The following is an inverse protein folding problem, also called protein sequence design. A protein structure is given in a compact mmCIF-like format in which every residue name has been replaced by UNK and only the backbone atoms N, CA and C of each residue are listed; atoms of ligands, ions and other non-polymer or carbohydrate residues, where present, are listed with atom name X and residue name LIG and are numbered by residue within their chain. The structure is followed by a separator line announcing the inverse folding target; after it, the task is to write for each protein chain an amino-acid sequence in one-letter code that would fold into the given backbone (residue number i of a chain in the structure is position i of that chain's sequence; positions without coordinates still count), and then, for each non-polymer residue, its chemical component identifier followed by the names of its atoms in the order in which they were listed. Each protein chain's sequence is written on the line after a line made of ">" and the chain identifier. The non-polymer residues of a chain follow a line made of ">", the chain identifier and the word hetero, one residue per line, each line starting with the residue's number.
data_IF_018701397264
#
_entry.id   IF_018701397264
#
_cell.length_a   1.000
_cell.length_b   1.000
_cell.length_c   1.000
_cell.angle_alpha   90.00
_cell.angle_beta   90.00
_cell.angle_gamma   90.00
#
_symmetry.space_group_name_H-M   'P 1'
#
loop_
_entity.id
_entity.type
_entity.pdbx_description
1 polymer ?
#
# COMPACT_ATOMS: atom_id res chain seq x y z
N UNK A 1 25.72 -5.15 28.70
CA UNK A 1 25.03 -3.84 27.72
C UNK A 1 24.37 -4.35 26.78
N UNK A 2 23.00 -4.53 26.40
CA UNK A 2 22.15 -4.55 25.51
C UNK A 2 22.27 -3.67 24.20
N UNK A 3 22.32 -3.73 23.37
CA UNK A 3 22.86 -2.51 22.06
C UNK A 3 20.96 -2.18 22.33
N UNK A 4 20.23 -1.00 22.37
CA UNK A 4 19.29 -0.61 22.26
C UNK A 4 19.27 -0.72 20.53
N UNK A 5 18.01 -0.95 19.83
CA UNK A 5 17.84 -1.11 18.70
C UNK A 5 16.06 -0.15 18.66
N UNK A 6 15.91 0.52 17.56
CA UNK A 6 14.74 0.93 16.93
C UNK A 6 14.33 -0.23 15.84
N UNK A 7 12.99 -0.93 15.84
CA UNK A 7 12.74 -1.75 14.45
C UNK A 7 11.35 -0.78 14.27
N UNK A 8 10.90 0.08 13.22
CA UNK A 8 10.06 -0.53 12.44
C UNK A 8 9.60 -1.27 11.31
N UNK A 9 8.61 -1.88 11.65
CA UNK A 9 7.88 -2.76 10.37
C UNK A 9 6.92 -2.07 9.37
N UNK A 10 6.98 -2.18 8.30
CA UNK A 10 5.90 -1.33 7.77
C UNK A 10 5.45 -2.56 6.49
N UNK A 11 4.34 -3.08 6.62
CA UNK A 11 3.34 -3.87 5.88
C UNK A 11 3.02 -3.39 4.44
N UNK A 12 4.29 -3.82 3.11
CA UNK A 12 4.18 -3.05 1.96
C UNK A 12 3.30 -4.05 1.05
N UNK A 13 2.37 -4.85 1.25
CA UNK A 13 1.67 -5.80 0.69
C UNK A 13 0.56 -5.11 -0.63
N UNK A 14 0.41 -5.39 -1.48
CA UNK A 14 -0.78 -5.00 -2.40
C UNK A 14 -1.98 -5.04 -1.91
N UNK A 15 -3.01 -3.79 -1.60
CA UNK A 15 -4.21 -3.72 -1.29
C UNK A 15 -5.16 -4.01 -2.28
N UNK A 16 -6.49 -5.01 -1.90
CA UNK A 16 -7.29 -5.42 -3.30
C UNK A 16 -8.14 -4.12 -3.69
N UNK A 17 -8.71 -3.99 -4.76
CA UNK A 17 -8.97 -2.87 -5.21
C UNK A 17 -10.92 -3.02 -4.79
N UNK A 18 -11.12 -1.98 -3.51
CA UNK A 18 -12.24 -2.37 -2.73
C UNK A 18 -12.82 -0.17 -2.86
N UNK A 19 -13.87 -0.48 -3.38
CA UNK A 19 -14.58 0.63 -3.56
C UNK A 19 -13.63 1.89 -3.61
N UNK A 20 -12.88 1.69 -5.13
CA UNK A 20 -11.88 2.54 -5.49
C UNK A 20 -12.64 4.12 -5.78
N UNK A 21 -13.71 3.95 -5.45
CA UNK A 21 -14.42 5.14 -6.13
C UNK A 21 -15.24 5.22 -6.71
N UNK A 22 -15.80 5.91 -7.71
CA UNK A 22 -17.72 5.65 -8.95
C UNK A 22 -16.94 5.28 -9.83
N UNK A 23 -17.40 3.95 -10.10
CA UNK A 23 -17.28 3.24 -11.08
C UNK A 23 -18.18 3.37 -12.43
N UNK A 24 -16.89 2.94 -13.62
CA UNK A 24 -17.95 3.05 -14.93
C UNK A 24 -17.33 2.47 -16.01
N UNK A 25 -18.11 1.69 -16.35
CA UNK A 25 -17.61 0.41 -17.54
C UNK A 25 -17.54 1.14 -18.75
N UNK A 26 -16.31 1.57 -19.26
CA UNK A 26 -15.83 2.22 -21.02
C UNK A 26 -16.14 1.28 -21.72
N UNK A 27 -16.68 1.40 -22.68
CA UNK A 27 -16.54 0.72 -23.94
C UNK A 27 -15.41 1.24 -24.73
N UNK A 28 -14.61 0.31 -25.41
CA UNK A 28 -13.22 0.68 -26.10
C UNK A 28 -13.99 0.50 -27.79
N UNK A 29 -14.27 1.58 -28.11
CA UNK A 29 -15.02 1.49 -29.71
C UNK A 29 -13.50 1.36 -31.08
N UNK A 30 -12.36 1.66 -30.70
CA UNK A 30 -11.23 1.61 -31.55
C UNK A 30 -11.11 -0.48 -32.04
N UNK A 31 -11.40 -0.65 -33.00
CA UNK A 31 -11.01 -1.71 -33.91
C UNK A 31 -9.13 -2.00 -34.41
N UNK A 32 -8.71 -2.56 -33.41
CA UNK A 32 -7.01 -2.63 -33.95
C UNK A 32 -7.00 -4.30 -33.20
N UNK A 33 -6.24 -5.32 -33.90
CA UNK A 33 -5.89 -6.61 -33.75
C UNK A 33 -5.07 -6.73 -32.36
N UNK A 34 -4.23 -5.58 -31.57
CA UNK A 34 -3.57 -5.53 -30.44
C UNK A 34 -4.29 -5.15 -29.90
N UNK A 35 -5.62 -4.81 -29.54
CA UNK A 35 -6.58 -4.56 -28.64
C UNK A 35 -8.09 -5.77 -28.82
N UNK A 36 -7.61 -6.67 -27.98
CA UNK A 36 -8.69 -7.52 -27.94
C UNK A 36 -10.25 -6.95 -26.83
N UNK A 37 -10.99 -6.87 -28.35
CA UNK A 37 -12.13 -6.18 -28.16
C UNK A 37 -12.93 -6.72 -26.64
N UNK A 38 -13.06 -5.23 -25.69
CA UNK A 38 -13.54 -5.18 -24.06
C UNK A 38 -14.13 -4.06 -23.33
N UNK A 39 -14.43 -4.35 -23.10
CA UNK A 39 -15.16 -3.10 -21.79
C UNK A 39 -14.09 -3.13 -20.81
N UNK A 40 -13.73 -1.68 -20.27
CA UNK A 40 -12.30 -1.20 -19.48
C UNK A 40 -13.77 -1.12 -18.03
N UNK A 41 -12.84 -1.25 -17.32
CA UNK A 41 -13.55 -0.38 -15.85
C UNK A 41 -12.47 0.29 -15.62
N UNK A 42 -12.84 1.32 -15.19
CA UNK A 42 -12.53 2.91 -14.55
C UNK A 42 -12.99 3.03 -13.42
N UNK A 43 -11.93 2.95 -12.25
CA UNK A 43 -12.52 3.59 -11.29
C UNK A 43 -11.87 4.60 -10.79
N UNK A 44 -12.36 5.45 -10.20
CA UNK A 44 -11.23 6.67 -10.35
C UNK A 44 -9.90 6.99 -10.83
N UNK A 45 -8.99 7.26 -10.56
CA UNK A 45 -7.59 7.04 -11.15
C UNK A 45 -7.24 6.01 -12.40
N UNK A 46 -7.68 4.44 -11.29
CA UNK A 46 -7.37 3.45 -12.08
C UNK A 46 -8.23 3.15 -12.93
N UNK A 47 -7.52 2.27 -14.11
CA UNK A 47 -8.11 1.58 -15.17
C UNK A 47 -7.97 -0.12 -15.15
N UNK A 48 -8.39 -0.57 -15.08
CA UNK A 48 -8.71 -2.31 -15.37
C UNK A 48 -9.25 -2.84 -16.29
N UNK A 49 -8.52 -3.72 -17.00
CA UNK A 49 -8.75 -4.26 -18.37
C UNK A 49 -9.49 -5.56 -17.68
N UNK A 50 -10.29 -6.47 -18.54
CA UNK A 50 -11.21 -7.52 -18.35
C UNK A 50 -11.64 -7.68 -16.67
N UNK A 51 -11.82 -6.64 -16.27
CA UNK A 51 -12.24 -6.18 -14.63
C UNK A 51 -13.56 -6.04 -14.76
N UNK A 52 -14.48 -6.66 -13.65
CA UNK A 52 -15.66 -6.61 -13.40
C UNK A 52 -15.86 -6.45 -11.54
N UNK A 53 -16.59 -5.77 -10.78
CA UNK A 53 -17.43 -5.77 -9.62
C UNK A 53 -18.53 -6.68 -9.54
N UNK A 54 -18.24 -7.62 -8.21
CA UNK A 54 -19.07 -8.52 -7.89
C UNK A 54 -19.16 -8.17 -6.29
N UNK A 55 -20.18 -8.75 -5.71
CA UNK A 55 -20.41 -8.59 -4.53
C UNK A 55 -19.72 -9.87 -3.95
N UNK A 56 -19.07 -9.80 -2.54
CA UNK A 56 -19.01 -11.36 -2.22
C UNK A 56 -19.78 -11.88 -1.41
N UNK A 57 -19.71 -13.03 -0.87
CA UNK A 57 -21.13 -13.68 0.06
C UNK A 57 -21.10 -13.08 1.50
N UNK A 58 -19.70 -12.19 1.75
CA UNK A 58 -19.73 -11.13 2.98
C UNK A 58 -20.27 -9.82 2.91
N UNK A 59 -20.62 -9.56 1.62
CA UNK A 59 -21.57 -8.68 1.63
C UNK A 59 -20.33 -7.06 0.73
N UNK A 60 -19.32 -7.42 0.51
CA UNK A 60 -18.16 -6.70 0.12
C UNK A 60 -18.24 -6.88 -1.43
N UNK A 61 -18.10 -5.38 -1.60
CA UNK A 61 -18.45 -5.76 -3.14
C UNK A 61 -16.53 -4.92 -3.24
N UNK A 62 -15.96 -6.12 -4.33
CA UNK A 62 -14.23 -6.08 -5.01
C UNK A 62 -14.54 -6.24 -6.68
N UNK A 63 -13.69 -5.64 -6.81
CA UNK A 63 -13.07 -5.56 -8.17
C UNK A 63 -12.38 -6.88 -8.40
N UNK A 64 -12.71 -7.51 -9.57
CA UNK A 64 -11.95 -9.10 -9.67
C UNK A 64 -11.95 -8.75 -11.36
N UNK A 65 -10.88 -9.53 -11.85
CA UNK A 65 -10.61 -9.87 -13.32
C UNK A 65 -10.41 -10.96 -13.64
N UNK A 66 -10.59 -11.57 -15.24
CA UNK A 66 -10.28 -12.66 -15.64
C UNK A 66 -9.33 -13.27 -15.60
N UNK A 67 -8.51 -14.15 -15.59
CA UNK A 67 -7.34 -14.78 -16.13
C UNK A 67 -6.93 -15.46 -16.97
N UNK A 68 -7.08 -15.11 -18.24
CA UNK A 68 -6.67 -15.97 -19.62
C UNK A 68 -5.57 -16.86 -19.26
N UNK A 69 -5.96 -18.53 -18.95
CA UNK A 69 -5.11 -20.00 -19.23
C UNK A 69 -5.51 -20.58 -18.10
N UNK A 70 -6.48 -20.16 -16.92
CA UNK A 70 -6.80 -20.99 -16.28
C UNK A 70 -7.81 -21.82 -16.36
N UNK A 71 -7.79 -22.87 -16.54
CA UNK A 71 -9.09 -23.67 -16.15
C UNK A 71 -9.67 -24.13 -14.83
N UNK A 72 -8.83 -23.73 -13.59
CA UNK A 72 -9.66 -23.38 -12.12
C UNK A 72 -8.97 -22.21 -11.62
N UNK A 73 -10.05 -21.27 -11.22
CA UNK A 73 -9.94 -19.67 -10.46
C UNK A 73 -9.59 -19.03 -12.05
N UNK A 74 -10.82 -18.90 -12.80
CA UNK A 74 -10.21 -17.85 -13.73
C UNK A 74 -10.79 -16.41 -13.31
N UNK A 75 -10.67 -16.19 -11.83
CA UNK A 75 -11.28 -14.74 -11.69
C UNK A 75 -10.03 -14.51 -10.17
N UNK A 76 -9.45 -13.56 -10.07
CA UNK A 76 -8.33 -13.04 -9.37
C UNK A 76 -8.78 -11.52 -8.56
N UNK A 77 -8.78 -11.13 -7.35
CA UNK A 77 -9.03 -9.74 -6.88
C UNK A 77 -7.94 -8.94 -7.89
N UNK A 78 -8.04 -7.93 -8.61
CA UNK A 78 -7.53 -6.58 -8.47
C UNK A 78 -6.84 -6.17 -7.63
N UNK A 79 -5.23 -6.26 -7.57
CA UNK A 79 -4.28 -5.51 -6.49
C UNK A 79 -3.93 -4.15 -6.72
N UNK A 80 -4.08 -3.32 -5.80
CA UNK A 80 -3.50 -2.09 -6.12
C UNK A 80 -1.33 -2.22 -5.15
N UNK A 81 -0.55 -1.63 -6.58
CA UNK A 81 0.74 -2.12 -5.79
C UNK A 81 1.22 -0.66 -5.16
N UNK A 82 1.42 -1.24 -3.70
CA UNK A 82 1.55 0.24 -3.13
C UNK A 82 3.23 -0.05 -2.32
N UNK A 83 3.94 -1.26 -2.69
CA UNK A 83 5.17 -1.73 -2.34
C UNK A 83 6.04 -0.38 -2.37
N UNK A 84 6.36 0.06 -4.10
CA UNK A 84 7.32 1.42 -4.32
C UNK A 84 6.79 2.47 -3.74
N UNK A 85 5.30 3.06 -3.52
CA UNK A 85 5.19 4.45 -2.83
C UNK A 85 4.98 4.22 -1.22
N UNK A 86 4.59 3.10 -0.60
CA UNK A 86 5.54 3.22 0.44
C UNK A 86 6.65 3.03 1.45
N UNK A 87 7.36 2.60 0.54
CA UNK A 87 8.87 2.35 0.64
C UNK A 87 9.60 3.46 0.59
N UNK A 88 9.16 5.02 -0.52
CA UNK A 88 9.19 6.05 -0.66
C UNK A 88 8.92 6.80 0.35
N UNK A 89 7.68 7.11 0.53
CA UNK A 89 6.69 8.11 1.91
C UNK A 89 7.75 7.99 2.82
N UNK A 90 7.94 5.78 3.56
CA UNK A 90 8.79 6.52 4.86
C UNK A 90 10.10 6.43 4.21
N UNK A 91 11.18 6.21 3.49
CA UNK A 91 12.45 7.04 3.02
C UNK A 91 12.52 8.28 3.56
N UNK A 92 11.43 8.99 2.89
CA UNK A 92 11.53 10.46 2.97
C UNK A 92 10.96 11.04 4.06
N UNK A 93 9.68 10.14 5.39
CA UNK A 93 9.78 10.44 6.42
C UNK A 93 10.87 10.20 7.49
N UNK A 94 11.53 9.56 7.24
CA UNK A 94 13.09 9.35 7.67
C UNK A 94 13.72 9.94 7.60
N UNK A 95 14.11 10.50 6.74
CA UNK A 95 15.68 11.31 6.21
C UNK A 95 14.82 12.84 7.08
N UNK A 96 13.70 13.32 7.07
CA UNK A 96 12.88 14.16 7.65
C UNK A 96 13.19 14.11 9.42
N UNK A 97 12.67 13.37 9.97
CA UNK A 97 12.41 13.05 11.12
C UNK A 97 14.43 13.38 11.67
N UNK A 98 14.90 12.47 11.24
CA UNK A 98 16.59 12.53 11.49
C UNK A 98 17.41 13.55 10.92
N UNK A 99 16.84 14.39 10.26
CA UNK A 99 17.28 16.07 10.02
C UNK A 99 16.57 16.66 11.30
N UNK A 100 15.73 16.47 11.44
CA UNK A 100 15.04 18.14 12.36
C UNK A 100 14.84 17.63 13.57
N UNK A 101 14.62 16.44 14.16
CA UNK A 101 14.26 15.91 15.31
C UNK A 101 14.94 15.60 16.26
N UNK A 102 15.91 14.06 15.58
CA UNK A 102 16.88 13.50 16.27
C UNK A 102 17.79 13.98 17.25
N UNK A 103 18.53 15.31 16.76
CA UNK A 103 19.47 15.78 17.92
C UNK A 103 18.86 16.15 19.02
N UNK A 104 17.36 16.52 18.74
CA UNK A 104 16.66 17.02 20.08
C UNK A 104 16.27 15.87 21.10
N UNK A 105 15.82 14.65 20.34
CA UNK A 105 15.37 13.53 21.27
C UNK A 105 16.52 13.02 21.87
N UNK A 106 17.62 13.14 21.00
CA UNK A 106 19.20 12.23 21.24
C UNK A 106 19.54 12.94 23.08
N UNK A 107 19.88 14.28 23.01
CA UNK A 107 20.13 14.98 23.86
C UNK A 107 18.84 14.80 24.76
N UNK A 108 17.43 14.75 24.89
CA UNK A 108 16.81 14.52 26.24
C UNK A 108 16.92 13.13 26.89
N UNK A 109 16.92 12.53 26.00
CA UNK A 109 17.01 11.16 26.26
C UNK A 109 18.28 10.94 27.01
N UNK A 110 20.08 11.60 26.42
CA UNK A 110 20.69 11.26 27.51
C UNK A 110 20.82 12.37 28.96
N UNK A 111 20.58 13.36 29.02
CA UNK A 111 19.88 13.86 29.64
C UNK A 111 19.14 12.83 30.92
N UNK A 112 17.97 12.77 30.41
CA UNK A 112 17.35 11.45 31.41
C UNK A 112 17.99 10.35 31.67
N UNK A 113 18.91 9.81 30.75
CA UNK A 113 19.71 8.48 31.46
C UNK A 113 20.44 9.28 32.70
N UNK A 114 21.30 10.78 32.17
CA UNK A 114 22.19 10.57 33.23
C UNK A 114 21.67 10.60 34.68
N UNK A 115 20.36 11.50 34.44
CA UNK A 115 19.62 11.67 35.49
C UNK A 115 19.01 10.27 36.56
N UNK A 116 18.68 9.45 36.11
CA UNK A 116 18.70 8.35 36.37
C UNK A 116 19.68 7.30 37.10
N UNK A 117 20.91 7.73 36.01
CA UNK A 117 21.65 7.06 36.62
C UNK A 117 22.43 7.68 38.14
N UNK A 118 22.64 8.97 37.98
CA UNK A 118 23.21 9.47 39.27
C UNK A 118 21.95 9.63 40.29
N UNK A 119 20.97 9.69 39.72
CA UNK A 119 19.47 9.17 40.73
C UNK A 119 20.00 7.96 41.98
N UNK A 120 20.29 6.75 40.72
CA UNK A 120 20.04 5.50 41.75
C UNK A 120 21.75 5.00 42.14
N UNK A 121 22.44 5.83 42.29
CA UNK A 121 23.75 5.58 42.74
C UNK A 121 23.81 6.37 44.22
N UNK A 122 23.31 7.30 44.17
CA UNK A 122 22.93 8.40 45.63
C UNK A 122 21.14 7.71 46.44
#
# INVERSE_FOLDING_TARGET
>A
MGKQYARIRINRGNLPAIKLGTAQVRLTRRKGQLLRGGSVLKIGPYLFRDAFIQQLANGRWHVMKRIEGKKRYPIDVVKVPLAAALTQSFEEAKNRIIAEEFSKELASSLKQQLRLYLTRRL
#
